data_IF_998743428304
#
_entry.id   IF_998743428304
#
_cell.length_a   1.000
_cell.length_b   1.000
_cell.length_c   1.000
_cell.angle_alpha   90.00
_cell.angle_beta   90.00
_cell.angle_gamma   90.00
#
_symmetry.space_group_name_H-M   'P 1'
#
loop_
_entity.id
_entity.type
_entity.pdbx_description
1 polymer ?
#
# COMPACT_ATOMS: atom_id res chain seq x y z
N UNK A 1 0.07 -11.97 48.45
CA UNK A 1 -1.32 -10.85 49.41
C UNK A 1 -2.79 -10.60 48.41
N UNK A 2 -2.38 -10.48 46.94
CA UNK A 2 -3.80 -10.03 46.15
C UNK A 2 -4.24 -11.34 45.94
N UNK A 3 -3.26 -12.79 45.58
CA UNK A 3 -3.75 -13.79 45.67
C UNK A 3 -4.34 -15.02 46.83
N UNK A 4 -3.74 -15.16 47.57
CA UNK A 4 -4.04 -15.03 49.07
C UNK A 4 -5.44 -14.66 49.61
N UNK A 5 -5.45 -13.21 49.21
CA UNK A 5 -7.08 -12.79 49.48
C UNK A 5 -8.51 -13.43 48.35
N UNK A 6 -7.65 -13.32 46.99
CA UNK A 6 -8.55 -14.27 45.91
C UNK A 6 -8.96 -15.22 46.77
N UNK A 7 -8.20 -16.68 46.80
CA UNK A 7 -8.04 -17.95 47.65
C UNK A 7 -9.00 -18.10 48.96
N UNK A 8 -8.98 -17.24 49.92
CA UNK A 8 -9.67 -17.51 51.34
C UNK A 8 -11.39 -16.80 50.42
N UNK A 9 -11.23 -15.47 49.72
CA UNK A 9 -12.72 -15.32 49.25
C UNK A 9 -13.29 -16.53 48.40
N UNK A 10 -12.40 -17.21 47.71
CA UNK A 10 -12.92 -18.36 47.10
C UNK A 10 -13.49 -19.88 47.67
N UNK A 11 -13.05 -19.70 48.66
CA UNK A 11 -12.94 -20.66 49.87
C UNK A 11 -14.38 -20.42 50.29
N UNK A 12 -14.87 -19.16 50.97
CA UNK A 12 -15.71 -19.11 51.66
C UNK A 12 -16.95 -18.69 50.99
N UNK A 13 -16.38 -18.77 49.51
CA UNK A 13 -18.11 -18.60 48.72
C UNK A 13 -17.82 -20.06 48.53
N UNK A 14 -17.03 -21.23 48.07
CA UNK A 14 -17.47 -22.42 47.87
C UNK A 14 -18.03 -23.58 49.53
N UNK A 15 -17.46 -22.92 50.61
CA UNK A 15 -18.33 -23.70 51.70
C UNK A 15 -19.74 -23.24 51.80
N UNK A 16 -20.20 -22.33 51.26
CA UNK A 16 -21.90 -21.85 51.46
C UNK A 16 -22.72 -23.03 50.71
N UNK A 17 -21.84 -23.59 49.76
CA UNK A 17 -23.11 -24.47 49.10
C UNK A 17 -22.86 -25.95 49.83
N UNK A 18 -23.66 -26.02 50.23
CA UNK A 18 -24.06 -27.93 51.04
C UNK A 18 -24.35 -28.64 49.87
N UNK A 19 -24.67 -28.86 48.65
CA UNK A 19 -24.71 -29.54 47.59
C UNK A 19 -23.90 -29.74 46.00
N UNK A 20 -23.47 -30.90 46.20
CA UNK A 20 -22.51 -31.27 45.15
C UNK A 20 -22.50 -30.65 43.72
N UNK A 21 -24.11 -30.71 43.19
CA UNK A 21 -24.63 -30.32 42.31
C UNK A 21 -24.41 -28.80 42.07
N UNK A 22 -24.81 -27.97 42.92
CA UNK A 22 -24.64 -26.69 42.73
C UNK A 22 -22.99 -26.26 42.92
N UNK A 23 -22.13 -26.65 43.24
CA UNK A 23 -20.48 -26.32 42.85
C UNK A 23 -20.29 -26.86 42.05
N UNK A 24 -20.70 -27.84 41.31
CA UNK A 24 -20.33 -28.13 39.78
C UNK A 24 -21.11 -27.48 38.83
N UNK A 25 -22.33 -26.60 39.08
CA UNK A 25 -22.37 -25.58 38.24
C UNK A 25 -22.31 -24.36 38.26
N UNK A 26 -21.54 -24.16 39.46
CA UNK A 26 -21.12 -22.81 39.14
C UNK A 26 -19.85 -22.73 38.85
N UNK A 27 -18.86 -23.64 39.29
CA UNK A 27 -17.71 -24.33 38.44
C UNK A 27 -17.88 -24.05 36.87
N UNK A 28 -19.09 -24.59 36.75
CA UNK A 28 -19.34 -24.19 34.80
C UNK A 28 -19.48 -22.98 34.33
N UNK A 29 -20.40 -22.52 35.23
CA UNK A 29 -20.51 -20.86 34.70
C UNK A 29 -19.04 -20.16 34.54
N UNK A 30 -18.04 -20.20 35.92
CA UNK A 30 -16.88 -19.56 35.95
C UNK A 30 -16.07 -19.84 34.84
N UNK A 31 -16.14 -21.25 34.09
CA UNK A 31 -15.18 -21.96 33.26
C UNK A 31 -16.07 -20.81 32.00
N UNK A 32 -17.18 -20.90 32.05
CA UNK A 32 -17.84 -20.60 30.32
C UNK A 32 -17.82 -19.16 30.06
N UNK A 33 -17.70 -18.45 31.53
CA UNK A 33 -17.09 -17.08 31.62
C UNK A 33 -15.73 -16.94 30.85
N UNK A 34 -14.99 -17.30 31.77
CA UNK A 34 -13.70 -17.46 31.36
C UNK A 34 -13.64 -18.02 29.99
N UNK A 35 -13.85 -18.93 29.29
CA UNK A 35 -14.09 -19.27 28.08
C UNK A 35 -14.39 -18.61 27.01
N UNK A 36 -15.39 -17.50 27.48
CA UNK A 36 -16.03 -16.21 26.77
C UNK A 36 -15.31 -15.00 26.58
N UNK A 37 -14.14 -14.76 27.77
CA UNK A 37 -13.16 -13.96 28.12
C UNK A 37 -12.20 -14.41 27.44
N UNK A 38 -11.63 -15.71 27.24
CA UNK A 38 -10.89 -15.78 26.29
C UNK A 38 -10.96 -15.62 24.50
N UNK A 39 -12.32 -16.21 24.04
CA UNK A 39 -12.35 -16.25 22.74
C UNK A 39 -12.40 -14.82 22.37
N UNK A 40 -13.02 -13.66 22.94
CA UNK A 40 -12.74 -11.95 22.52
C UNK A 40 -11.51 -11.81 22.88
N UNK A 41 -10.99 -12.00 23.68
CA UNK A 41 -9.98 -11.89 24.04
C UNK A 41 -8.48 -12.37 22.43
N UNK A 42 -8.77 -13.84 22.14
CA UNK A 42 -8.11 -13.60 20.47
C UNK A 42 -8.63 -13.37 19.69
N UNK A 43 -10.28 -13.22 19.81
CA UNK A 43 -10.88 -12.40 18.67
C UNK A 43 -10.49 -10.77 18.24
N UNK A 44 -10.05 -10.27 19.48
CA UNK A 44 -9.23 -8.83 19.33
C UNK A 44 -8.05 -8.79 18.90
N UNK A 45 -7.11 -9.74 19.61
CA UNK A 45 -5.90 -10.13 18.81
C UNK A 45 -5.43 -10.57 17.54
N UNK A 46 -6.63 -11.12 17.43
CA UNK A 46 -6.81 -11.40 15.78
C UNK A 46 -6.76 -10.36 14.72
N UNK A 47 -7.92 -9.43 15.19
CA UNK A 47 -8.11 -8.38 14.28
C UNK A 47 -7.49 -7.31 14.32
N UNK A 48 -6.65 -7.18 15.78
CA UNK A 48 -5.79 -5.93 16.02
C UNK A 48 -4.75 -7.06 14.69
N UNK A 49 -3.64 -7.89 14.47
CA UNK A 49 -2.66 -8.60 14.17
C UNK A 49 -2.95 -8.09 12.40
N UNK A 50 -4.33 -7.95 12.07
CA UNK A 50 -4.74 -7.89 10.24
C UNK A 50 -4.79 -6.31 10.01
N UNK A 51 -4.32 -5.41 11.31
CA UNK A 51 -4.79 -4.29 10.96
C UNK A 51 -2.87 -3.55 10.56
N UNK A 52 -2.13 -4.55 11.21
CA UNK A 52 -0.95 -3.85 11.23
C UNK A 52 0.22 -4.71 10.03
N UNK A 53 -0.66 -5.67 9.45
CA UNK A 53 -0.02 -5.91 8.67
C UNK A 53 0.85 -5.09 7.07
N UNK A 54 1.85 -5.36 6.20
CA UNK A 54 2.28 -4.17 5.49
C UNK A 54 1.48 -4.49 4.17
N UNK A 55 1.60 -3.48 3.57
CA UNK A 55 0.70 -3.49 2.30
C UNK A 55 1.42 -3.28 0.97
N UNK A 56 1.24 -4.21 -0.21
CA UNK A 56 1.49 -4.73 -1.29
C UNK A 56 0.48 -4.21 -2.17
N UNK A 57 0.32 -2.67 -2.80
CA UNK A 57 -0.33 -2.18 -3.54
C UNK A 57 -0.58 -2.30 -4.78
N UNK A 58 -0.87 -3.08 -5.75
CA UNK A 58 -1.30 -3.43 -7.09
C UNK A 58 -1.83 -1.77 -7.20
N UNK A 59 -1.17 -0.90 -8.62
CA UNK A 59 -1.82 0.25 -9.21
C UNK A 59 -1.37 0.01 -10.85
N UNK A 60 -1.91 1.00 -11.36
CA UNK A 60 -2.27 0.82 -13.03
C UNK A 60 -3.44 0.96 -13.71
N UNK A 61 -3.13 1.13 -14.91
CA UNK A 61 -4.32 1.49 -15.99
C UNK A 61 -5.49 -0.05 -16.26
N UNK A 62 -6.87 0.30 -16.84
CA UNK A 62 -7.25 -1.03 -16.80
C UNK A 62 -6.63 -2.13 -18.00
N UNK A 63 -7.07 -3.24 -17.92
CA UNK A 63 -6.13 -4.14 -18.88
C UNK A 63 -5.43 -4.04 -18.38
N UNK A 64 -4.07 -3.62 -17.41
CA UNK A 64 -2.93 -4.49 -17.06
C UNK A 64 -2.79 -5.40 -16.36
N UNK A 65 -3.96 -6.09 -15.76
CA UNK A 65 -3.71 -6.87 -15.20
C UNK A 65 -3.50 -7.46 -13.76
N UNK A 66 -3.74 -6.32 -12.98
CA UNK A 66 -3.86 -6.14 -11.75
C UNK A 66 -4.61 -7.51 -10.96
N UNK A 67 -5.19 -7.52 -11.33
CA UNK A 67 -6.87 -8.22 -10.77
C UNK A 67 -6.78 -9.52 -11.06
N UNK A 68 -5.51 -10.09 -11.82
CA UNK A 68 -5.31 -11.40 -12.39
C UNK A 68 -4.11 -11.48 -11.60
N UNK A 69 -3.26 -10.56 -11.29
CA UNK A 69 -1.84 -11.10 -10.43
C UNK A 69 -2.23 -11.14 -9.02
N UNK A 70 -3.34 -10.33 -8.62
CA UNK A 70 -3.86 -10.60 -7.31
C UNK A 70 -4.74 -11.70 -7.31
N UNK A 71 -5.14 -12.46 -8.16
CA UNK A 71 -5.98 -13.68 -8.23
C UNK A 71 -4.89 -15.09 -8.01
N UNK A 72 -3.87 -14.67 -9.11
CA UNK A 72 -2.82 -15.83 -8.76
C UNK A 72 -2.42 -15.56 -7.55
N UNK A 73 -1.41 -14.80 -6.54
CA UNK A 73 -0.72 -14.02 -5.66
C UNK A 73 -1.77 -14.54 -4.32
N UNK A 74 -2.77 -14.73 -4.51
CA UNK A 74 -3.91 -14.79 -3.37
C UNK A 74 -4.53 -15.96 -3.41
N UNK A 75 -4.37 -16.59 -4.71
CA UNK A 75 -5.42 -18.22 -4.70
C UNK A 75 -6.88 -17.86 -4.67
N UNK A 76 -7.39 -16.57 -4.89
CA UNK A 76 -8.41 -15.97 -5.23
C UNK A 76 -9.21 -15.98 -6.70
N UNK A 77 -10.46 -16.36 -6.44
CA UNK A 77 -11.12 -16.03 -7.72
C UNK A 77 -11.94 -14.45 -7.34
N UNK A 78 -11.58 -13.50 -7.28
CA UNK A 78 -12.29 -12.01 -7.60
C UNK A 78 -12.52 -12.00 -8.87
N UNK A 79 -14.04 -11.70 -9.05
CA UNK A 79 -14.59 -11.33 -10.35
C UNK A 79 -14.73 -9.93 -9.89
N UNK A 80 -14.13 -8.66 -10.44
CA UNK A 80 -14.77 -7.08 -10.53
C UNK A 80 -16.65 -7.69 -10.74
N UNK A 81 -17.24 -7.32 -10.00
CA UNK A 81 -18.46 -7.62 -10.52
C UNK A 81 -18.66 -5.27 -10.56
N UNK A 82 -19.07 -5.35 -12.25
CA UNK A 82 -19.84 -4.35 -12.01
C UNK A 82 -20.82 -4.19 -11.11
N UNK A 83 -21.02 -3.64 -9.53
CA UNK A 83 -21.86 -3.07 -8.97
C UNK A 83 -22.53 -1.87 -9.22
N UNK A 84 -23.95 -1.92 -8.88
CA UNK A 84 -24.94 -0.74 -9.01
C UNK A 84 -24.63 0.50 -8.31
N UNK A 85 -23.01 0.34 -7.56
CA UNK A 85 -22.32 1.61 -7.18
C UNK A 85 -21.25 1.65 -8.19
N UNK A 86 -21.34 2.74 -9.16
CA UNK A 86 -20.47 2.54 -10.51
C UNK A 86 -19.03 2.26 -10.35
N UNK A 87 -18.48 2.23 -8.82
CA UNK A 87 -16.69 2.40 -8.51
C UNK A 87 -16.55 0.87 -8.09
N UNK A 88 -15.44 0.56 -8.65
CA UNK A 88 -14.84 -0.98 -8.46
C UNK A 88 -14.30 -0.53 -6.36
N UNK A 89 -14.15 -1.82 -6.68
CA UNK A 89 -14.07 -1.73 -4.44
C UNK A 89 -12.67 -2.33 -4.89
N UNK A 90 -11.58 -1.85 -3.69
CA UNK A 90 -10.26 -2.22 -2.99
C UNK A 90 -10.29 -3.42 -2.23
N UNK A 91 -10.02 -4.80 -2.82
CA UNK A 91 -9.62 -6.17 -2.39
C UNK A 91 -8.64 -6.05 -1.47
N UNK A 92 -8.60 -6.35 -0.50
CA UNK A 92 -7.23 -7.02 -0.03
C UNK A 92 -7.39 -8.23 1.08
N UNK A 93 -6.40 -8.83 0.81
CA UNK A 93 -6.60 -10.17 1.35
C UNK A 93 -4.59 -11.02 1.53
N UNK A 94 -4.16 -11.72 2.47
CA UNK A 94 -2.88 -12.02 2.87
C UNK A 94 -2.39 -12.91 2.03
N UNK A 95 -1.09 -12.48 1.49
CA UNK A 95 -0.35 -13.39 1.25
C UNK A 95 1.17 -14.27 1.41
N UNK A 96 1.32 -13.77 3.18
CA UNK A 96 1.80 -14.30 4.05
C UNK A 96 1.63 -13.87 5.73
N UNK A 97 2.75 -14.45 6.59
CA UNK A 97 2.18 -13.40 7.61
C UNK A 97 2.44 -12.07 8.17
N UNK A 98 2.96 -11.15 7.24
CA UNK A 98 3.92 -9.82 7.31
C UNK A 98 3.16 -9.04 6.66
N UNK A 99 2.59 -9.51 5.37
CA UNK A 99 2.18 -9.08 4.26
C UNK A 99 0.64 -9.07 3.71
N UNK A 100 -0.19 -8.12 3.75
CA UNK A 100 -1.46 -8.07 2.39
C UNK A 100 -1.18 -7.54 1.15
N UNK A 101 -1.74 -8.42 0.31
CA UNK A 101 -1.71 -7.79 -1.24
C UNK A 101 -2.82 -6.91 -1.32
N UNK A 102 -3.09 -5.85 -1.68
CA UNK A 102 -4.14 -4.86 -2.29
C UNK A 102 -4.67 -5.15 -3.89
N UNK A 103 -5.44 -5.11 -4.14
CA UNK A 103 -6.06 -4.81 -5.69
C UNK A 103 -6.95 -3.35 -5.88
N UNK A 104 -6.40 -2.92 -6.61
CA UNK A 104 -7.08 -1.64 -6.63
C UNK A 104 -8.09 -0.68 -7.34
N UNK A 105 -8.56 -0.29 -7.81
CA UNK A 105 -9.63 0.19 -8.83
C UNK A 105 -8.38 0.88 -9.98
N UNK A 106 -8.74 1.29 -11.01
CA UNK A 106 -7.92 1.69 -11.86
C UNK A 106 -8.29 3.26 -12.03
N UNK A 107 -7.46 4.49 -12.34
CA UNK A 107 -8.02 5.25 -12.55
C UNK A 107 -7.82 5.34 -14.23
N UNK A 108 -8.71 5.79 -14.78
CA UNK A 108 -8.98 6.23 -16.07
C UNK A 108 -9.04 7.49 -16.27
N UNK A 109 -8.23 8.18 -17.37
CA UNK A 109 -8.74 9.90 -17.20
C UNK A 109 -9.81 10.15 -17.81
N UNK A 110 -10.58 9.21 -18.87
CA UNK A 110 -11.44 9.23 -19.75
C UNK A 110 -12.63 9.25 -19.12
N UNK A 111 -12.84 8.55 -17.47
CA UNK A 111 -13.84 8.55 -16.57
C UNK A 111 -14.71 9.35 -16.32
N UNK A 112 -15.84 9.46 -16.10
CA UNK A 112 -16.63 10.81 -15.75
C UNK A 112 -15.88 11.36 -14.60
N UNK A 113 -16.26 13.03 -14.50
CA UNK A 113 -15.53 13.45 -13.27
C UNK A 113 -16.06 12.58 -12.09
N UNK A 114 -17.24 12.77 -11.64
CA UNK A 114 -18.16 12.16 -10.42
C UNK A 114 -17.03 10.54 -10.32
N UNK A 115 -16.78 9.54 -11.31
CA UNK A 115 -15.98 8.40 -10.97
C UNK A 115 -14.99 8.90 -10.42
N UNK A 116 -14.38 9.76 -11.56
CA UNK A 116 -12.77 10.13 -10.88
C UNK A 116 -12.98 10.35 -9.80
N UNK A 117 -13.27 11.43 -9.07
CA UNK A 117 -13.62 11.90 -7.11
C UNK A 117 -13.94 10.98 -6.92
N UNK A 118 -15.28 9.80 -7.27
CA UNK A 118 -15.34 8.69 -6.08
C UNK A 118 -13.80 7.25 -5.51
N UNK A 119 -13.58 7.66 -7.05
CA UNK A 119 -12.24 6.53 -6.85
C UNK A 119 -11.11 7.29 -6.27
N UNK A 120 -10.72 8.35 -5.96
CA UNK A 120 -9.81 9.47 -5.85
C UNK A 120 -10.03 9.40 -4.10
N UNK A 121 -11.30 9.64 -3.07
CA UNK A 121 -11.95 9.78 -2.28
C UNK A 121 -11.77 8.20 -1.71
N UNK A 122 -11.84 7.29 -2.29
CA UNK A 122 -11.41 5.87 -1.99
C UNK A 122 -9.72 6.06 -1.47
N UNK A 123 -9.43 6.08 -2.66
CA UNK A 123 -7.53 6.01 -2.11
C UNK A 123 -7.73 6.89 -1.42
N UNK A 124 -7.89 7.98 -1.02
CA UNK A 124 -7.51 9.12 -0.14
C UNK A 124 -7.59 8.09 1.05
N UNK A 125 -9.29 7.64 1.58
CA UNK A 125 -10.01 6.98 2.48
C UNK A 125 -8.70 5.42 2.65
N UNK A 126 -8.60 5.16 1.90
CA UNK A 126 -7.58 3.57 1.89
C UNK A 126 -6.71 4.04 2.59
N UNK A 127 -5.44 5.19 1.90
CA UNK A 127 -4.04 5.14 2.20
C UNK A 127 -4.39 6.31 3.34
N UNK A 128 -5.04 7.11 4.12
CA UNK A 128 -5.10 7.60 5.19
C UNK A 128 -5.40 6.13 5.79
N UNK A 129 -6.16 5.25 6.11
CA UNK A 129 -5.94 4.61 7.48
C UNK A 129 -4.93 3.20 7.35
N UNK A 130 -3.92 3.43 6.75
CA UNK A 130 -3.09 2.72 5.38
C UNK A 130 -1.55 3.45 6.15
N UNK A 131 -1.49 4.52 6.04
CA UNK A 131 0.22 5.33 5.62
C UNK A 131 0.93 4.44 5.86
N UNK A 132 1.20 4.30 7.35
CA UNK A 132 2.10 3.69 8.34
C UNK A 132 2.94 2.46 7.70
N UNK A 133 1.82 1.71 6.90
CA UNK A 133 1.62 0.43 6.43
C UNK A 133 1.96 0.14 4.84
N UNK A 134 2.01 1.26 4.09
CA UNK A 134 2.01 0.99 2.98
C UNK A 134 3.56 0.65 2.62
N UNK A 135 4.13 -0.85 2.34
CA UNK A 135 5.82 -0.53 2.05
C UNK A 135 6.35 -0.52 0.75
N UNK A 136 5.00 -1.29 -0.33
CA UNK A 136 5.63 -0.98 -2.17
C UNK A 136 4.71 -0.72 -2.82
N UNK A 137 4.41 -0.15 -3.58
CA UNK A 137 3.45 0.16 -5.06
C UNK A 137 3.91 -0.77 -6.48
N UNK A 138 2.90 -1.80 -6.85
CA UNK A 138 3.42 -2.42 -8.13
C UNK A 138 3.02 -2.09 -9.09
N UNK A 139 3.38 -1.03 -9.91
CA UNK A 139 2.61 -0.28 -11.23
C UNK A 139 2.64 -1.34 -11.92
N UNK A 140 1.69 -2.16 -12.75
CA UNK A 140 1.28 -2.92 -13.26
C UNK A 140 0.53 -2.26 -14.91
N UNK A 141 1.88 -2.85 -16.00
CA UNK A 141 1.93 -2.67 -17.14
C UNK A 141 1.45 -4.06 -18.20
N UNK A 142 0.69 -4.10 -19.06
CA UNK A 142 0.42 -4.97 -20.18
C UNK A 142 1.84 -5.07 -21.19
N UNK A 143 2.49 -5.96 -21.52
CA UNK A 143 3.53 -6.27 -22.39
C UNK A 143 3.41 -5.88 -23.90
N UNK A 144 2.84 -4.83 -24.25
CA UNK A 144 2.72 -4.60 -25.39
C UNK A 144 3.81 -4.19 -26.06
N UNK A 145 3.57 -2.93 -27.59
CA UNK A 145 4.49 -1.50 -27.42
C UNK A 145 4.84 -0.97 -26.99
N UNK A 146 6.06 -0.50 -26.48
CA UNK A 146 6.64 0.46 -25.89
C UNK A 146 6.46 1.34 -25.81
N UNK A 147 5.86 2.34 -26.35
CA UNK A 147 5.24 3.45 -26.65
C UNK A 147 3.45 3.61 -25.51
N UNK A 148 3.31 2.62 -26.08
CA UNK A 148 1.58 2.26 -25.35
C UNK A 148 1.95 2.33 -23.84
N UNK A 149 2.96 1.33 -23.34
CA UNK A 149 3.27 1.01 -22.08
C UNK A 149 4.26 2.34 -21.60
N UNK A 150 4.69 2.86 -22.12
CA UNK A 150 5.33 4.24 -21.65
C UNK A 150 4.48 5.02 -21.28
N UNK A 151 3.25 5.56 -21.78
CA UNK A 151 2.23 6.43 -21.88
C UNK A 151 1.09 6.00 -20.73
N UNK A 152 0.81 4.31 -20.57
CA UNK A 152 -0.01 3.76 -19.20
C UNK A 152 1.25 3.95 -17.86
N UNK A 153 1.91 3.67 -18.26
CA UNK A 153 3.18 4.02 -17.46
C UNK A 153 3.04 5.12 -16.17
N UNK A 154 2.98 6.09 -17.17
CA UNK A 154 3.70 8.22 -17.28
C UNK A 154 1.83 8.59 -16.47
N UNK A 155 0.88 7.53 -17.13
CA UNK A 155 -0.40 7.97 -16.38
C UNK A 155 -1.08 8.14 -15.17
N UNK A 156 -0.48 6.63 -14.73
CA UNK A 156 -0.64 5.89 -13.70
C UNK A 156 0.65 6.66 -12.52
N UNK A 157 1.65 6.64 -12.67
CA UNK A 157 2.76 7.31 -12.43
C UNK A 157 2.63 8.96 -11.76
N UNK A 158 2.25 9.64 -12.51
CA UNK A 158 2.07 10.90 -11.89
C UNK A 158 1.33 11.29 -11.02
N UNK A 159 -0.09 10.46 -10.95
CA UNK A 159 -0.81 10.20 -9.38
C UNK A 159 0.02 9.75 -8.20
N UNK A 160 0.99 8.55 -8.56
CA UNK A 160 1.23 8.17 -7.43
C UNK A 160 2.90 8.82 -6.50
N UNK A 161 3.40 9.76 -7.94
CA UNK A 161 4.90 10.75 -8.16
C UNK A 161 5.35 10.70 -6.29
N UNK A 162 4.26 11.12 -5.32
CA UNK A 162 4.89 11.06 -3.95
C UNK A 162 5.40 9.72 -2.94
N UNK A 163 5.37 8.66 -4.32
CA UNK A 163 5.93 7.01 -3.93
C UNK A 163 6.71 7.05 -4.27
N UNK A 164 7.44 7.64 -5.61
CA UNK A 164 8.73 7.22 -6.25
C UNK A 164 9.63 6.08 -5.57
N UNK A 165 10.03 6.76 -4.28
CA UNK A 165 11.12 5.45 -3.56
C UNK A 165 10.37 4.10 -3.23
N UNK A 166 9.34 4.11 -3.31
CA UNK A 166 8.52 2.62 -3.51
C UNK A 166 7.71 2.00 -4.49
N UNK A 167 7.98 2.59 -5.54
CA UNK A 167 7.19 1.76 -6.64
C UNK A 167 8.10 0.98 -7.42
N UNK A 168 7.35 -0.10 -7.65
CA UNK A 168 8.18 -1.12 -8.44
C UNK A 168 7.77 -1.25 -10.09
N UNK A 169 8.08 -1.35 -11.18
CA UNK A 169 7.21 -1.88 -12.45
C UNK A 169 7.10 -3.16 -12.49
N UNK A 170 5.78 -3.52 -12.81
CA UNK A 170 5.76 -5.47 -13.20
C UNK A 170 5.13 -4.98 -14.79
N UNK A 171 5.99 -5.78 -15.60
CA UNK A 171 5.00 -5.97 -16.63
C UNK A 171 4.49 -7.32 -16.96
N UNK A 172 3.53 -7.31 -17.03
CA UNK A 172 2.80 -8.59 -17.24
C UNK A 172 2.35 -9.15 -18.48
N UNK A 173 2.21 -10.40 -18.80
CA UNK A 173 1.85 -10.99 -20.26
C UNK A 173 3.63 -10.89 -20.80
N UNK A 174 4.71 -10.96 -20.50
CA UNK A 174 6.13 -11.43 -20.94
C UNK A 174 6.20 -12.25 -22.18
N UNK A 175 5.08 -13.13 -21.81
CA UNK A 175 5.28 -14.69 -23.03
C UNK A 175 5.57 -14.27 -24.38
N UNK A 176 4.87 -12.91 -24.32
CA UNK A 176 4.25 -12.39 -25.70
C UNK A 176 5.56 -12.30 -26.71
N UNK A 177 6.42 -11.76 -25.91
CA UNK A 177 7.91 -11.22 -26.58
C UNK A 177 8.12 -12.43 -27.71
N UNK A 178 8.69 -11.54 -28.92
CA UNK A 178 9.76 -12.24 -29.78
C UNK A 178 10.61 -12.93 -29.59
N UNK A 179 11.24 -11.69 -28.78
CA UNK A 179 13.09 -12.15 -28.68
C UNK A 179 12.94 -11.67 -27.07
N UNK A 180 12.70 -12.54 -25.86
CA UNK A 180 12.81 -12.68 -24.75
C UNK A 180 13.91 -11.40 -24.40
N UNK A 181 15.28 -11.90 -24.97
CA UNK A 181 16.61 -10.97 -24.45
C UNK A 181 16.27 -9.23 -24.81
N UNK A 182 15.99 -9.32 -26.31
CA UNK A 182 16.25 -8.11 -26.50
C UNK A 182 15.39 -7.41 -25.79
N UNK A 183 13.95 -7.49 -25.65
CA UNK A 183 12.56 -7.01 -25.40
C UNK A 183 13.11 -6.57 -23.85
N UNK A 184 13.90 -7.73 -23.15
CA UNK A 184 13.89 -7.33 -21.76
C UNK A 184 15.13 -6.34 -21.28
N UNK A 185 16.27 -6.17 -22.37
CA UNK A 185 16.78 -5.25 -22.24
C UNK A 185 16.17 -3.73 -22.60
N UNK A 186 15.62 -3.57 -23.42
CA UNK A 186 15.38 -2.53 -24.34
C UNK A 186 14.37 -2.13 -23.17
N UNK A 187 13.07 -2.84 -22.82
CA UNK A 187 12.20 -2.25 -21.92
C UNK A 187 12.96 -2.34 -20.05
N UNK A 188 14.41 -2.34 -19.73
CA UNK A 188 15.36 -1.89 -18.83
C UNK A 188 15.67 -0.70 -18.73
N UNK A 189 15.41 -0.62 -19.90
CA UNK A 189 16.25 1.17 -20.33
C UNK A 189 15.34 1.71 -20.56
N UNK A 190 14.02 1.08 -21.15
CA UNK A 190 13.14 2.54 -21.58
C UNK A 190 12.11 3.16 -20.20
N UNK A 191 12.29 2.28 -18.98
CA UNK A 191 11.92 1.93 -17.76
C UNK A 191 12.78 3.17 -16.58
N UNK A 192 13.89 3.00 -17.05
CA UNK A 192 14.98 3.32 -15.97
C UNK A 192 14.51 4.75 -16.00
N UNK A 193 13.91 5.87 -16.30
CA UNK A 193 13.75 7.32 -15.76
C UNK A 193 12.64 6.79 -15.01
N UNK A 194 12.17 6.25 -14.52
CA UNK A 194 10.73 5.90 -13.77
C UNK A 194 11.30 5.67 -12.14
N UNK A 195 11.81 4.67 -12.22
CA UNK A 195 12.74 3.99 -11.25
C UNK A 195 13.93 3.99 -10.43
N UNK A 196 14.89 4.15 -11.76
CA UNK A 196 15.98 4.75 -11.43
C UNK A 196 17.41 3.28 -11.00
N UNK A 197 16.05 2.29 -10.83
CA UNK A 197 16.95 0.82 -10.34
C UNK A 197 16.10 -0.27 -11.52
N UNK A 198 17.31 -0.84 -12.36
CA UNK A 198 16.26 -1.67 -13.29
C UNK A 198 16.30 -3.03 -12.03
N UNK A 199 16.90 -3.25 -11.16
CA UNK A 199 15.78 -4.28 -10.07
C UNK A 199 14.22 -3.95 -9.64
N UNK A 200 14.04 -2.74 -10.20
CA UNK A 200 12.56 -2.58 -9.49
C UNK A 200 11.26 -2.66 -10.53
N UNK A 201 12.08 -3.62 -11.74
CA UNK A 201 11.61 -4.02 -13.27
C UNK A 201 11.27 -5.31 -12.95
N UNK A 202 10.34 -5.80 -12.93
CA UNK A 202 9.79 -7.19 -12.86
C UNK A 202 9.25 -7.71 -14.15
N UNK A 203 9.76 -8.62 -14.55
CA UNK A 203 9.19 -9.51 -15.93
C UNK A 203 8.31 -10.63 -15.32
N UNK A 204 6.42 -10.33 -15.46
CA UNK A 204 5.64 -11.94 -15.16
C UNK A 204 4.97 -12.30 -16.37
N UNK A 205 5.15 -13.44 -16.30
CA UNK A 205 4.08 -14.47 -17.38
C UNK A 205 3.35 -15.00 -16.85
N UNK A 206 1.82 -15.51 -17.65
CA UNK A 206 0.79 -15.60 -17.54
C UNK A 206 0.88 -17.22 -16.78
N UNK A 207 1.67 -18.10 -16.97
CA UNK A 207 2.47 -19.17 -16.04
C UNK A 207 2.56 -19.55 -15.50
N UNK A 208 3.05 -18.14 -14.70
CA UNK A 208 3.90 -17.96 -13.03
C UNK A 208 2.61 -18.69 -11.93
N UNK A 209 3.81 -19.38 -11.43
CA UNK A 209 3.35 -19.99 -10.53
C UNK A 209 2.86 -19.03 -8.79
N UNK A 210 1.92 -19.32 -8.24
CA UNK A 210 1.10 -18.32 -7.14
C UNK A 210 2.33 -18.31 -6.04
N UNK A 211 3.34 -19.17 -5.79
CA UNK A 211 4.20 -19.25 -5.02
C UNK A 211 5.53 -17.98 -5.32
N UNK A 212 5.70 -18.53 -6.33
CA UNK A 212 6.83 -17.49 -7.12
C UNK A 212 6.67 -15.96 -7.63
N UNK A 213 5.34 -15.92 -7.66
CA UNK A 213 4.83 -14.24 -7.92
C UNK A 213 4.42 -13.79 -6.30
N UNK A 214 4.19 -14.60 -5.14
CA UNK A 214 3.92 -14.20 -4.04
C UNK A 214 5.85 -13.98 -3.42
N UNK A 215 6.52 -14.66 -3.70
CA UNK A 215 8.22 -14.17 -3.22
C UNK A 215 8.38 -13.18 -4.54
N UNK A 216 8.12 -13.10 -5.46
CA UNK A 216 8.79 -11.50 -6.13
C UNK A 216 8.29 -10.53 -5.42
N UNK A 217 6.91 -10.70 -5.20
CA UNK A 217 6.52 -9.44 -4.54
C UNK A 217 6.86 -9.38 -2.89
N UNK A 218 7.37 -10.00 -2.07
CA UNK A 218 7.80 -10.56 -0.98
C UNK A 218 9.16 -9.63 -0.95
N UNK A 219 10.27 -10.25 -1.63
CA UNK A 219 11.30 -9.50 -2.19
C UNK A 219 11.67 -8.76 -2.58
N UNK A 220 11.11 -8.13 -3.80
CA UNK A 220 11.17 -6.69 -4.20
C UNK A 220 10.36 -5.77 -2.79
N UNK A 221 9.82 -6.47 -1.85
CA UNK A 221 9.53 -5.23 -0.57
C UNK A 221 10.58 -5.26 0.22
N UNK A 222 11.30 -6.33 0.66
CA UNK A 222 12.27 -6.44 1.94
C UNK A 222 13.94 -5.69 1.34
N UNK A 223 13.79 -5.17 -0.29
CA UNK A 223 14.65 -4.47 -0.48
C UNK A 223 14.98 -3.22 0.15
N UNK A 224 16.02 -3.02 0.89
CA UNK A 224 16.38 -1.86 1.24
C UNK A 224 16.39 -0.89 0.48
N UNK A 225 16.05 0.36 0.36
CA UNK A 225 15.70 1.23 -0.39
C UNK A 225 16.94 2.11 -0.20
N UNK A 226 18.41 1.93 -0.70
CA UNK A 226 19.69 3.00 -0.06
C UNK A 226 19.35 4.24 -0.39
N UNK A 227 18.31 5.01 -0.73
CA UNK A 227 18.23 6.37 -1.01
C UNK A 227 17.85 7.40 0.07
N UNK A 228 16.86 6.97 0.81
CA UNK A 228 15.84 7.26 1.40
C UNK A 228 16.81 8.24 2.80
N UNK A 229 17.63 7.94 3.46
CA UNK A 229 19.02 8.71 4.28
C UNK A 229 19.01 10.44 4.50
N UNK A 230 18.85 10.85 3.02
CA UNK A 230 19.17 12.41 2.77
C UNK A 230 18.35 13.26 2.78
N UNK A 231 16.86 12.74 2.86
CA UNK A 231 16.07 14.09 2.82
C UNK A 231 15.16 14.32 4.20
N UNK A 232 15.72 13.85 5.07
CA UNK A 232 15.05 14.18 6.83
C UNK A 232 16.30 15.10 7.90
N UNK A 233 16.90 15.62 7.37
CA UNK A 233 17.88 16.32 8.12
C UNK A 233 17.73 17.48 7.63
N UNK A 234 16.70 17.94 6.94
CA UNK A 234 16.86 19.14 5.89
C UNK A 234 15.91 20.29 6.42
N UNK A 235 14.57 20.29 7.13
CA UNK A 235 13.81 20.59 6.91
C UNK A 235 12.81 21.19 8.84
N UNK A 236 13.46 21.13 9.40
CA UNK A 236 13.20 21.38 10.91
C UNK A 236 14.45 22.42 11.33
N UNK A 237 14.93 23.01 10.71
CA UNK A 237 16.03 24.37 11.44
C UNK A 237 15.87 25.81 11.01
N UNK A 238 14.58 26.14 9.92
CA UNK A 238 14.47 27.44 9.55
C UNK A 238 13.39 27.95 9.77
N UNK A 239 12.39 27.54 10.61
CA UNK A 239 11.61 28.27 11.22
C UNK A 239 11.03 29.10 12.48
N UNK A 240 12.58 29.23 13.09
CA UNK A 240 12.54 29.74 14.21
C UNK A 240 13.04 30.81 14.32
N UNK A 241 13.69 31.56 13.27
CA UNK A 241 14.69 32.88 13.42
C UNK A 241 14.21 33.67 12.70
N UNK A 242 13.29 33.99 12.26
CA UNK A 242 12.06 35.19 11.56
C UNK A 242 11.11 35.92 11.86
N UNK A 243 11.43 36.07 12.80
CA UNK A 243 10.37 37.18 13.87
C UNK A 243 11.26 38.21 14.94
N UNK A 244 12.07 39.02 14.26
CA UNK A 244 12.28 40.27 15.12
C UNK A 244 13.21 41.28 14.25
N UNK A 245 12.86 42.73 14.25
CA UNK A 245 13.09 43.57 13.62
C UNK A 245 13.26 43.89 12.36
N UNK A 246 12.01 44.78 11.96
CA UNK A 246 11.44 45.83 11.30
C UNK A 246 12.43 47.09 12.21
N UNK A 247 12.83 48.35 11.33
CA UNK A 247 12.01 49.19 10.77
C UNK A 247 13.07 49.72 9.84
N UNK A 248 12.54 50.56 8.57
CA UNK A 248 12.42 51.57 7.79
C UNK A 248 13.19 51.69 6.77
N UNK A 249 12.06 51.52 5.29
CA UNK A 249 12.24 53.14 4.77
C UNK A 249 13.32 53.31 3.87
N UNK A 250 13.35 53.28 2.63
CA UNK A 250 13.41 53.93 1.24
C UNK A 250 13.49 53.55 0.32
N UNK A 251 12.77 53.70 -0.78
CA UNK A 251 12.62 54.21 -2.00
C UNK A 251 13.54 54.18 -3.13
N UNK A 252 13.06 54.16 -4.57
CA UNK A 252 13.57 54.43 -5.62
C UNK A 252 13.30 52.68 -6.08
N UNK A 253 13.55 52.29 -7.04
CA UNK A 253 12.75 52.39 -8.60
C UNK A 253 13.72 52.52 -9.58
N UNK A 254 13.63 51.30 -10.36
CA UNK A 254 13.68 51.26 -11.36
C UNK A 254 13.67 49.84 -12.30
N UNK A 255 12.02 49.86 -12.80
CA UNK A 255 12.24 48.60 -14.09
C UNK A 255 13.57 48.91 -15.14
N UNK A 256 13.90 47.74 -15.38
CA UNK A 256 14.29 47.64 -17.17
C UNK A 256 13.70 46.60 -17.42
N UNK A 257 12.61 46.77 -18.91
CA UNK A 257 12.19 45.59 -20.06
C UNK A 257 13.46 44.95 -20.24
N UNK A 258 13.72 44.00 -20.85
CA UNK A 258 14.07 43.34 -21.98
C UNK A 258 14.67 44.51 -22.96
N UNK A 259 15.57 44.26 -23.84
CA UNK A 259 15.81 44.35 -25.01
C UNK A 259 16.03 43.22 -26.03
N UNK A 260 15.91 42.86 -26.90
CA UNK A 260 16.37 42.02 -28.35
C UNK A 260 16.89 43.07 -29.41
N UNK A 261 17.59 42.23 -30.26
CA UNK A 261 18.30 42.73 -31.36
C UNK A 261 19.34 43.10 -31.14
N UNK A 262 20.17 43.20 -32.46
CA UNK A 262 20.70 41.98 -33.38
C UNK A 262 21.39 42.88 -34.17
N UNK A 263 22.21 41.58 -34.99
CA UNK A 263 23.11 41.42 -36.38
C UNK A 263 24.02 42.31 -36.65
N UNK A 264 24.91 41.84 -37.32
CA UNK A 264 25.74 42.72 -38.59
C UNK A 264 27.05 42.74 -37.74
N UNK A 265 28.42 41.99 -38.13
CA UNK A 265 29.52 41.58 -39.13
C UNK A 265 29.63 40.65 -38.98
#
# INVERSE_FOLDING_TARGET
MLYDKMLQSTQIIFSQFNNCQQKQLYLALIFSILLGVLILFLYYYSKKKRIYRKKLILIGQPGGGKTILFNIATEKKIKRQQCKSDVDQIYEFPINDNYDLVDTPSIEFDDSLDKREAIIKQFNKYFKLHSYHIERFYLIVNFERTDIMKSSCLKTYKYFKKFDSIIDIVITNFQLSEDEIADKEHLLQAFYIYTQDKQKIHFVRNDIQSEELKQMFIQSANRVDLQDDYLEMGEEKEIKNSQQKQPKQIFNGKQYQYIEEGNDS
#
